data_IF_611536790340
#
_entry.id   IF_611536790340
#
_cell.length_a   1.000
_cell.length_b   1.000
_cell.length_c   1.000
_cell.angle_alpha   90.00
_cell.angle_beta   90.00
_cell.angle_gamma   90.00
#
_symmetry.space_group_name_H-M   'P 1'
#
loop_
_entity.id
_entity.type
_entity.pdbx_description
1 polymer ?
#
# COMPACT_ATOMS: atom_id res chain seq x y z
N UNK A 1 -50.11 39.00 -15.10
CA UNK A 1 -48.88 40.40 -14.18
C UNK A 1 -48.08 39.71 -13.41
N UNK A 2 -46.98 39.38 -13.38
CA UNK A 2 -46.60 38.91 -12.29
C UNK A 2 -46.47 39.79 -10.54
N UNK A 3 -46.65 38.13 -9.83
CA UNK A 3 -46.57 37.68 -8.61
C UNK A 3 -45.21 38.85 -7.89
N UNK A 4 -45.39 39.31 -7.75
CA UNK A 4 -43.98 40.01 -6.95
C UNK A 4 -43.85 39.66 -5.93
N UNK A 5 -42.58 38.71 -6.29
CA UNK A 5 -42.10 37.92 -5.00
C UNK A 5 -41.61 38.65 -4.06
N UNK A 6 -41.75 39.14 -2.98
CA UNK A 6 -41.19 40.16 -2.18
C UNK A 6 -39.64 39.90 -1.92
N UNK A 7 -38.53 40.84 -1.95
CA UNK A 7 -37.51 40.65 -1.23
C UNK A 7 -37.28 40.18 0.07
N UNK A 8 -38.35 39.95 0.68
CA UNK A 8 -38.50 39.00 2.24
C UNK A 8 -38.54 37.61 2.16
N UNK A 9 -38.61 37.42 0.43
CA UNK A 9 -39.12 35.26 0.91
C UNK A 9 -37.63 35.46 0.27
N UNK A 10 -37.18 36.25 -0.50
CA UNK A 10 -35.12 36.14 -0.85
C UNK A 10 -34.52 35.76 0.23
N UNK A 11 -34.53 36.62 1.59
CA UNK A 11 -34.14 36.90 2.41
C UNK A 11 -34.35 35.87 3.61
N UNK A 12 -35.41 34.98 3.55
CA UNK A 12 -34.86 33.22 4.25
C UNK A 12 -34.12 32.47 4.11
N UNK A 13 -32.89 32.79 2.96
CA UNK A 13 -31.53 32.26 2.61
C UNK A 13 -30.33 32.55 2.91
N UNK A 14 -30.75 33.43 4.14
CA UNK A 14 -29.89 33.60 5.33
C UNK A 14 -30.28 33.09 6.85
N UNK A 15 -29.50 32.16 7.53
CA UNK A 15 -28.46 31.83 7.22
C UNK A 15 -28.62 29.66 7.36
N UNK A 16 -28.84 29.86 5.69
CA UNK A 16 -28.62 28.18 5.77
C UNK A 16 -27.32 27.79 6.33
N UNK A 17 -26.92 27.12 7.51
CA UNK A 17 -25.97 26.35 7.90
C UNK A 17 -25.35 25.53 6.64
N UNK A 18 -24.26 25.52 6.54
CA UNK A 18 -24.06 24.14 5.41
C UNK A 18 -24.48 23.18 5.41
N UNK A 19 -24.06 22.89 6.41
CA UNK A 19 -25.04 21.73 7.10
C UNK A 19 -26.53 20.86 6.60
N UNK A 20 -27.13 22.10 7.30
CA UNK A 20 -28.81 22.25 6.85
C UNK A 20 -28.85 21.93 5.15
N UNK A 21 -28.14 22.60 4.37
CA UNK A 21 -27.63 22.40 2.97
C UNK A 21 -27.72 20.47 2.73
N UNK A 22 -26.89 20.39 2.95
CA UNK A 22 -26.17 18.96 2.86
C UNK A 22 -27.17 17.98 3.30
N UNK A 23 -27.67 18.08 4.31
CA UNK A 23 -29.01 17.38 4.71
C UNK A 23 -30.16 16.74 4.47
N UNK A 24 -30.96 18.59 4.27
CA UNK A 24 -32.16 18.40 3.79
C UNK A 24 -32.27 19.22 1.74
N UNK A 25 -31.58 19.07 1.36
CA UNK A 25 -31.39 19.19 0.39
C UNK A 25 -30.61 18.17 -0.58
N UNK A 26 -31.38 16.89 -1.43
CA UNK A 26 -30.96 15.75 -0.98
C UNK A 26 -30.86 15.62 -3.12
N UNK A 27 -31.03 16.45 -3.57
CA UNK A 27 -30.69 17.19 -4.90
C UNK A 27 -29.14 17.45 -5.38
N UNK A 28 -28.62 18.32 -4.49
CA UNK A 28 -27.10 18.62 -3.89
C UNK A 28 -26.74 17.70 -3.37
N UNK A 29 -26.91 17.07 -2.83
CA UNK A 29 -26.28 16.19 -1.79
C UNK A 29 -25.96 15.02 -2.55
N UNK A 30 -27.12 13.82 -3.04
CA UNK A 30 -26.77 12.94 -3.87
C UNK A 30 -26.01 13.12 -4.93
N UNK A 31 -26.05 14.27 -5.77
CA UNK A 31 -25.64 14.41 -7.03
C UNK A 31 -23.77 15.10 -6.83
N UNK A 32 -23.64 15.81 -5.86
CA UNK A 32 -22.37 16.63 -5.91
C UNK A 32 -21.77 16.01 -4.84
N UNK A 33 -22.31 15.80 -3.76
CA UNK A 33 -21.72 15.57 -2.72
C UNK A 33 -21.37 14.02 -2.41
N UNK A 34 -22.41 13.48 -2.18
CA UNK A 34 -22.32 11.89 -1.77
C UNK A 34 -21.44 10.89 -2.66
N UNK A 35 -21.54 10.82 -4.40
CA UNK A 35 -20.80 10.43 -5.31
C UNK A 35 -19.16 11.01 -5.05
N UNK A 36 -18.27 12.17 -4.63
CA UNK A 36 -17.19 12.21 -3.90
C UNK A 36 -16.76 11.60 -3.09
N UNK A 37 -17.55 11.14 -1.94
CA UNK A 37 -17.38 10.35 -1.13
C UNK A 37 -16.80 8.81 -1.20
N UNK A 38 -15.62 8.20 -0.42
CA UNK A 38 -15.50 7.27 -0.03
C UNK A 38 -16.81 6.44 0.71
N UNK A 39 -16.52 5.04 0.63
CA UNK A 39 -17.67 4.21 1.77
C UNK A 39 -17.43 4.63 3.11
N UNK A 40 -15.40 4.91 3.36
CA UNK A 40 -15.17 5.38 4.91
C UNK A 40 -15.95 6.43 5.15
N UNK A 41 -15.50 7.40 4.17
CA UNK A 41 -16.08 8.87 4.38
C UNK A 41 -17.60 9.07 4.82
N UNK A 42 -18.52 7.92 3.75
CA UNK A 42 -20.13 7.56 4.17
C UNK A 42 -20.36 6.96 5.60
N UNK A 43 -19.26 6.40 6.23
CA UNK A 43 -19.56 5.41 7.46
C UNK A 43 -19.39 7.13 8.16
N UNK A 44 -18.24 7.20 8.30
CA UNK A 44 -18.19 8.25 9.23
C UNK A 44 -19.44 9.46 9.21
N UNK A 45 -19.58 10.29 8.24
CA UNK A 45 -20.92 10.99 7.68
C UNK A 45 -22.14 10.02 8.59
N UNK A 46 -22.26 9.22 8.55
CA UNK A 46 -23.58 8.42 8.88
C UNK A 46 -23.51 8.12 11.35
N UNK A 47 -22.13 8.35 11.37
CA UNK A 47 -21.82 8.11 12.41
C UNK A 47 -22.06 10.01 13.45
N UNK A 48 -21.80 10.91 12.56
CA UNK A 48 -21.79 12.16 13.06
C UNK A 48 -23.21 12.58 13.97
N UNK A 49 -24.30 12.11 13.40
CA UNK A 49 -25.72 12.48 13.98
C UNK A 49 -26.91 12.13 13.41
N UNK A 50 -27.54 12.23 14.31
CA UNK A 50 -29.33 11.66 13.77
C UNK A 50 -29.53 11.74 12.48
N UNK A 51 -29.15 12.87 12.02
CA UNK A 51 -29.71 13.20 10.53
C UNK A 51 -29.31 13.15 9.44
N UNK A 52 -27.12 12.66 9.64
CA UNK A 52 -26.70 12.46 8.88
C UNK A 52 -26.99 10.66 8.71
N UNK A 53 -27.55 10.43 9.33
CA UNK A 53 -27.68 8.80 9.84
C UNK A 53 -28.81 8.52 8.81
N UNK A 54 -30.06 9.50 8.82
CA UNK A 54 -31.55 9.47 8.25
C UNK A 54 -31.19 10.03 6.24
N UNK A 55 -30.01 10.67 6.90
CA UNK A 55 -29.57 10.61 5.46
C UNK A 55 -28.59 9.77 4.23
N UNK A 56 -27.72 9.31 5.17
CA UNK A 56 -27.45 8.19 4.12
C UNK A 56 -28.41 6.62 4.17
N UNK A 57 -29.35 6.68 4.89
CA UNK A 57 -29.98 5.65 4.95
C UNK A 57 -31.49 6.00 3.28
N UNK A 58 -31.78 6.92 3.22
CA UNK A 58 -32.06 7.22 2.38
C UNK A 58 -31.78 7.43 0.79
N UNK A 59 -30.52 7.65 0.92
CA UNK A 59 -29.47 7.62 -0.40
C UNK A 59 -29.38 6.06 -0.99
N UNK A 60 -28.99 6.52 -2.37
CA UNK A 60 -28.40 5.07 -2.52
C UNK A 60 -27.31 4.20 -2.53
N UNK A 61 -26.47 4.64 -1.35
CA UNK A 61 -25.39 4.99 -0.56
C UNK A 61 -25.35 3.80 1.07
N UNK A 62 -26.59 3.83 0.75
CA UNK A 62 -26.54 2.77 2.80
C UNK A 62 -26.33 2.00 2.49
N UNK A 63 -25.86 1.06 1.36
CA UNK A 63 -25.15 -0.09 1.24
C UNK A 63 -24.04 -0.47 1.59
N UNK A 64 -23.00 0.82 1.23
CA UNK A 64 -21.93 0.76 1.61
C UNK A 64 -21.56 0.68 3.16
N UNK A 65 -22.53 0.97 4.06
CA UNK A 65 -22.05 0.85 5.63
C UNK A 65 -22.23 -0.64 6.28
N UNK A 66 -22.39 -2.03 5.40
CA UNK A 66 -22.07 -2.79 5.63
C UNK A 66 -20.77 -3.33 5.14
N UNK A 67 -19.90 -2.12 4.74
CA UNK A 67 -18.57 -2.57 4.29
C UNK A 67 -17.56 -2.50 5.57
N UNK A 68 -16.31 -2.95 5.18
CA UNK A 68 -15.26 -2.46 6.58
C UNK A 68 -14.80 -1.60 6.02
N UNK A 69 -14.14 -0.67 7.74
CA UNK A 69 -13.62 0.48 7.52
C UNK A 69 -12.17 0.05 6.61
N UNK A 70 -11.90 0.74 5.75
CA UNK A 70 -10.72 0.91 4.70
C UNK A 70 -10.08 2.05 5.50
N UNK A 71 -8.93 1.75 6.55
CA UNK A 71 -8.40 2.62 7.06
C UNK A 71 -6.82 2.89 6.59
N UNK A 72 -6.17 2.57 5.12
CA UNK A 72 -5.55 2.82 4.38
C UNK A 72 -6.03 4.26 3.08
N UNK A 73 -7.61 4.31 3.43
CA UNK A 73 -8.05 5.66 2.40
C UNK A 73 -8.03 6.53 3.41
N UNK A 74 -8.16 6.85 4.69
CA UNK A 74 -7.94 7.59 5.84
C UNK A 74 -7.02 8.83 5.40
N UNK A 75 -7.63 10.24 6.21
CA UNK A 75 -6.63 10.97 5.25
C UNK A 75 -6.20 12.06 6.38
N UNK A 76 -6.54 12.09 8.00
CA UNK A 76 -6.94 12.67 8.70
C UNK A 76 -6.21 11.64 10.33
N UNK A 77 -5.97 12.33 11.23
CA UNK A 77 -6.31 12.00 12.53
C UNK A 77 -7.92 11.80 12.76
N UNK A 78 -8.48 12.52 12.76
CA UNK A 78 -9.77 12.76 13.35
C UNK A 78 -10.71 11.35 12.32
N UNK A 79 -10.03 10.74 11.71
CA UNK A 79 -10.88 9.60 11.00
C UNK A 79 -10.26 8.47 11.66
N UNK A 80 -8.80 8.26 11.75
CA UNK A 80 -8.16 7.25 12.54
C UNK A 80 -8.77 6.96 14.02
N UNK A 81 -9.00 8.22 14.60
CA UNK A 81 -9.31 8.40 16.08
C UNK A 81 -10.98 7.93 16.26
N UNK A 82 -11.78 8.24 15.41
CA UNK A 82 -12.91 7.55 15.38
C UNK A 82 -12.47 6.15 15.38
N UNK A 83 -12.38 5.48 14.67
CA UNK A 83 -11.90 4.24 14.14
C UNK A 83 -11.46 3.56 15.12
N UNK A 84 -10.33 4.33 16.15
CA UNK A 84 -9.70 3.49 17.31
C UNK A 84 -10.56 3.66 18.42
N UNK A 85 -11.37 4.90 18.40
CA UNK A 85 -12.40 4.26 19.71
C UNK A 85 -12.93 3.68 19.36
N UNK A 86 -14.13 3.17 18.45
CA UNK A 86 -14.27 1.87 18.06
C UNK A 86 -14.09 0.33 17.53
N UNK A 87 -13.34 0.29 18.67
CA UNK A 87 -12.55 -1.00 18.46
C UNK A 87 -13.27 -2.13 18.87
N UNK A 88 -14.62 -1.77 19.76
CA UNK A 88 -15.08 -3.05 20.00
C UNK A 88 -15.99 -3.22 18.63
N UNK A 89 -16.48 -2.64 17.60
CA UNK A 89 -16.77 -2.90 16.85
C UNK A 89 -15.93 -3.58 15.63
N UNK A 90 -14.58 -3.93 15.53
CA UNK A 90 -13.37 -4.62 14.99
C UNK A 90 -14.24 -5.96 14.71
N UNK A 91 -13.29 -6.22 13.50
CA UNK A 91 -13.46 -8.28 13.24
C UNK A 91 -12.81 -8.88 14.17
N UNK A 92 -12.87 -9.73 14.49
CA UNK A 92 -12.39 -10.81 15.31
C UNK A 92 -10.78 -10.65 15.18
N UNK A 93 -10.68 -10.77 13.58
CA UNK A 93 -9.16 -10.49 13.02
C UNK A 93 -8.56 -9.15 12.87
N UNK A 94 -9.13 -7.85 13.62
CA UNK A 94 -8.57 -7.29 13.07
C UNK A 94 -7.99 -6.83 14.53
N UNK A 95 -6.72 -6.87 14.27
CA UNK A 95 -5.69 -6.38 15.76
C UNK A 95 -5.39 -5.17 15.68
N UNK A 96 -4.83 -4.81 16.63
CA UNK A 96 -3.89 -3.62 16.91
C UNK A 96 -2.61 -3.08 15.48
N UNK A 97 -1.88 -4.42 15.36
CA UNK A 97 -1.03 -4.53 14.01
C UNK A 97 -1.16 -4.59 13.47
N UNK A 98 -2.51 -4.99 12.63
CA UNK A 98 -3.12 -4.90 11.71
C UNK A 98 -3.65 -3.23 11.10
N UNK A 99 -4.55 -2.85 12.24
CA UNK A 99 -4.45 -1.31 12.10
C UNK A 99 -3.09 -0.71 11.96
N UNK A 100 -2.21 -1.09 12.49
CA UNK A 100 -1.16 -0.07 12.52
C UNK A 100 -0.15 -0.18 10.98
N UNK A 101 -0.28 -1.28 10.44
CA UNK A 101 -0.09 -1.79 9.62
C UNK A 101 -1.07 -0.80 8.32
N UNK A 102 -2.53 -0.93 8.43
CA UNK A 102 -3.48 -0.36 7.52
C UNK A 102 -3.08 1.53 7.53
N UNK A 103 -2.68 1.62 8.85
CA UNK A 103 -2.03 2.94 9.06
C UNK A 103 -0.63 3.39 8.00
N UNK A 104 0.24 2.60 8.21
CA UNK A 104 1.03 2.89 7.65
C UNK A 104 1.37 2.70 5.90
N UNK A 105 -0.06 2.14 5.29
CA UNK A 105 -0.38 2.01 4.31
C UNK A 105 -1.19 3.45 3.90
N UNK A 106 -1.74 4.05 4.47
CA UNK A 106 -2.05 5.79 4.09
C UNK A 106 -0.93 6.37 3.60
N UNK A 107 0.47 5.98 3.74
CA UNK A 107 1.59 6.49 3.23
C UNK A 107 1.66 8.13 4.09
N UNK A 108 1.25 8.27 5.32
CA UNK A 108 1.18 9.34 5.85
C UNK A 108 2.35 9.11 7.27
N UNK A 109 3.41 9.44 7.25
CA UNK A 109 4.39 9.65 8.64
C UNK A 109 3.64 10.18 9.79
N UNK A 110 2.78 11.30 9.81
CA UNK A 110 2.06 12.12 10.98
C UNK A 110 0.76 10.99 11.57
N UNK A 111 0.39 9.76 10.53
CA UNK A 111 -0.45 8.92 11.02
C UNK A 111 -0.03 8.10 12.02
N UNK A 112 0.96 7.52 11.72
CA UNK A 112 1.71 6.51 11.66
C UNK A 112 2.23 6.99 13.36
N UNK A 113 2.61 8.12 13.51
CA UNK A 113 3.55 8.88 14.77
C UNK A 113 2.48 8.82 15.39
N UNK A 114 0.57 9.38 15.44
CA UNK A 114 0.09 9.72 16.09
C UNK A 114 -0.42 8.48 16.85
N UNK A 115 -0.45 7.24 15.49
CA UNK A 115 -1.30 5.53 16.05
C UNK A 115 -0.05 5.15 17.06
N UNK A 116 1.23 5.67 17.32
CA UNK A 116 2.26 4.96 17.89
C UNK A 116 2.67 5.97 19.22
N UNK A 117 2.27 6.65 18.81
CA UNK A 117 2.91 7.92 19.97
C UNK A 117 1.95 8.00 20.94
N UNK A 118 0.96 8.33 20.66
CA UNK A 118 -0.39 8.99 21.65
C UNK A 118 -0.97 7.75 21.94
N UNK A 119 -1.63 6.65 21.04
CA UNK A 119 -2.48 5.65 20.87
C UNK A 119 -1.15 4.42 21.92
N UNK A 120 -0.17 4.53 21.87
CA UNK A 120 0.27 3.33 22.16
C UNK A 120 -0.14 1.87 20.84
N UNK A 121 -0.64 2.23 20.16
CA UNK A 121 -1.01 0.81 18.81
C UNK A 121 0.13 -0.02 18.90
N UNK A 122 -0.25 -0.93 19.01
CA UNK A 122 0.96 -2.37 19.00
C UNK A 122 1.26 -2.20 17.15
N UNK A 123 2.51 -2.68 16.85
CA UNK A 123 3.00 -3.06 15.82
C UNK A 123 3.62 -4.10 15.33
N UNK A 124 4.08 -4.94 14.51
CA UNK A 124 4.68 -6.28 13.77
C UNK A 124 5.44 -5.54 12.63
N UNK A 125 5.82 -6.87 11.94
CA UNK A 125 6.27 -6.36 10.81
C UNK A 125 5.72 -5.88 9.08
N UNK A 126 4.60 -6.54 9.75
CA UNK A 126 3.49 -5.57 8.75
C UNK A 126 3.48 -4.05 8.56
N UNK A 127 3.96 -3.51 9.46
CA UNK A 127 4.17 -1.75 9.70
C UNK A 127 5.16 -1.53 8.71
N UNK A 128 6.46 -2.09 9.05
CA UNK A 128 7.56 -1.40 8.22
C UNK A 128 7.43 -2.17 6.53
N UNK A 129 6.69 -3.17 6.03
CA UNK A 129 6.57 -3.86 4.85
C UNK A 129 5.88 -2.95 4.38
N UNK A 130 4.50 -2.28 4.82
CA UNK A 130 3.34 -1.15 4.31
C UNK A 130 4.43 0.23 4.13
N UNK A 131 5.46 0.18 5.07
CA UNK A 131 6.07 2.08 5.01
C UNK A 131 7.47 1.62 3.43
N UNK A 132 7.60 -0.14 3.37
CA UNK A 132 8.66 -0.08 2.13
C UNK A 132 7.71 -0.25 0.67
N UNK A 133 6.18 -0.76 0.72
CA UNK A 133 5.83 -0.78 -0.10
C UNK A 133 5.17 0.11 -1.04
N UNK A 134 5.20 1.44 0.03
CA UNK A 134 4.78 3.03 -0.42
C UNK A 134 5.95 3.78 -0.89
N UNK A 135 7.32 3.17 -0.59
CA UNK A 135 8.03 3.67 -0.75
C UNK A 135 8.71 4.44 0.07
N UNK A 136 8.21 4.59 1.21
CA UNK A 136 8.39 5.81 2.22
C UNK A 136 9.39 5.84 2.83
N UNK A 137 10.59 6.03 2.83
CA UNK A 137 12.16 6.43 3.28
C UNK A 137 11.79 6.78 4.87
N UNK A 138 11.25 8.20 4.95
CA UNK A 138 11.14 8.42 6.10
C UNK A 138 10.32 7.54 7.22
N UNK A 139 9.00 7.28 6.49
CA UNK A 139 8.49 6.23 7.75
C UNK A 139 9.31 4.75 7.83
N UNK A 140 9.83 4.56 6.64
CA UNK A 140 10.92 3.40 6.99
C UNK A 140 11.91 3.47 7.73
N UNK A 141 12.03 4.81 8.39
CA UNK A 141 13.96 5.20 8.90
C UNK A 141 12.86 5.70 10.38
N UNK A 142 12.09 6.08 10.48
CA UNK A 142 11.22 6.14 12.05
C UNK A 142 10.51 4.63 12.46
N UNK A 143 10.43 3.84 11.74
CA UNK A 143 9.82 2.32 12.19
C UNK A 143 11.20 1.67 12.69
N UNK A 144 12.36 1.64 11.77
CA UNK A 144 13.57 1.21 12.41
C UNK A 144 14.70 1.94 13.30
N UNK A 145 14.17 3.22 13.62
CA UNK A 145 14.70 4.08 14.42
C UNK A 145 13.92 4.05 16.37
N UNK A 146 12.81 3.67 16.02
CA UNK A 146 11.63 2.54 16.97
C UNK A 146 11.54 1.11 17.46
N UNK A 147 12.73 0.53 16.86
CA UNK A 147 12.47 -1.12 16.55
C UNK A 147 11.25 -1.32 16.38
N UNK A 148 10.35 -1.23 15.36
CA UNK A 148 9.35 -1.61 14.56
C UNK A 148 10.29 -3.41 14.02
N UNK A 149 9.48 -4.37 14.51
CA UNK A 149 9.86 -6.06 13.89
C UNK A 149 10.26 -5.87 12.54
N UNK A 150 11.44 -6.02 12.00
CA UNK A 150 11.63 -6.38 10.48
C UNK A 150 11.92 -8.18 10.15
N UNK A 151 11.34 -8.02 9.28
CA UNK A 151 11.52 -9.36 8.37
C UNK A 151 12.32 -9.31 6.93
N UNK A 152 12.44 -10.47 6.95
CA UNK A 152 12.79 -10.40 5.22
C UNK A 152 11.77 -9.81 3.77
N UNK A 153 10.61 -9.66 4.44
CA UNK A 153 9.49 -9.04 3.59
C UNK A 153 9.50 -7.71 3.57
N UNK A 154 9.94 -6.62 4.29
CA UNK A 154 10.20 -5.65 4.16
C UNK A 154 11.06 -4.98 2.29
N UNK A 155 12.43 -6.00 2.75
CA UNK A 155 13.07 -5.95 1.36
C UNK A 155 12.33 -6.29 0.06
N UNK A 156 11.41 -7.23 0.32
CA UNK A 156 10.70 -7.74 -1.19
C UNK A 156 9.86 -7.05 -1.48
N UNK A 157 9.13 -6.22 -0.08
CA UNK A 157 7.77 -5.30 -0.91
C UNK A 157 8.59 -3.96 -1.72
N UNK A 158 9.86 -3.02 -1.33
CA UNK A 158 10.77 -2.33 -1.40
C UNK A 158 10.94 -2.65 -3.13
N UNK A 159 11.58 -3.62 -3.31
CA UNK A 159 12.31 -4.66 -4.43
C UNK A 159 10.42 -4.86 -5.53
N UNK A 160 9.76 -5.05 -4.89
CA UNK A 160 8.53 -5.03 -5.68
C UNK A 160 7.56 -4.11 -6.20
N UNK A 161 8.08 -2.76 -5.36
CA UNK A 161 7.65 -1.77 -6.09
C UNK A 161 8.62 -0.75 -6.58
N UNK A 162 9.51 -1.53 -6.57
CA UNK A 162 10.71 -0.52 -7.59
C UNK A 162 10.97 0.85 -6.48
N UNK A 163 11.38 0.50 -5.45
CA UNK A 163 11.43 1.64 -4.44
C UNK A 163 13.13 1.18 -4.14
N UNK A 164 13.88 1.25 -5.01
CA UNK A 164 15.35 1.35 -4.77
C UNK A 164 16.02 2.05 -3.47
N UNK A 165 15.65 3.49 -2.66
CA UNK A 165 16.35 4.08 -1.31
C UNK A 165 15.87 2.99 -0.51
N UNK A 166 14.55 2.51 -0.44
CA UNK A 166 14.15 2.05 0.34
C UNK A 166 14.59 0.66 1.12
N UNK A 167 15.31 0.01 -0.42
CA UNK A 167 15.84 -1.03 -0.58
C UNK A 167 17.44 -0.86 0.12
N UNK A 168 18.46 0.54 -0.29
CA UNK A 168 19.16 0.85 -0.28
C UNK A 168 19.51 1.01 1.33
N UNK A 169 19.11 1.71 1.97
CA UNK A 169 18.92 1.93 3.65
C UNK A 169 18.55 0.51 3.78
N UNK A 170 17.41 -0.38 4.33
CA UNK A 170 17.30 -1.34 4.80
C UNK A 170 18.18 -2.59 4.35
N UNK A 171 19.08 -2.50 3.55
CA UNK A 171 20.86 -3.38 3.08
C UNK A 171 22.12 -3.02 3.66
N UNK A 172 22.00 -1.73 3.39
CA UNK A 172 23.01 -1.35 3.58
C UNK A 172 23.35 -0.80 4.81
N UNK A 173 21.95 -0.39 5.55
CA UNK A 173 22.22 0.99 6.68
C UNK A 173 21.90 0.05 7.78
N UNK A 174 20.70 -0.89 7.49
CA UNK A 174 20.09 -1.37 8.67
C UNK A 174 20.53 -2.91 8.63
N UNK A 175 20.74 -3.42 7.93
CA UNK A 175 21.82 -4.90 7.62
C UNK A 175 20.27 -5.86 7.68
N UNK A 176 19.04 -5.25 6.79
CA UNK A 176 17.74 -5.80 7.41
C UNK A 176 18.10 -7.62 6.82
N UNK A 177 17.24 -8.78 7.40
CA UNK A 177 17.42 -9.49 6.90
C UNK A 177 16.50 -9.86 5.36
N UNK A 178 17.63 -10.75 4.88
CA UNK A 178 17.65 -10.58 3.59
C UNK A 178 16.64 -11.92 3.08
N UNK A 179 15.50 -12.10 2.04
CA UNK A 179 15.10 -13.30 0.99
C UNK A 179 15.46 -13.02 -0.16
N UNK A 180 15.77 -13.81 -0.94
CA UNK A 180 16.27 -14.17 -2.41
C UNK A 180 14.92 -13.73 -3.22
N UNK A 181 14.19 -13.25 -2.72
CA UNK A 181 12.63 -12.96 -3.62
C UNK A 181 12.73 -11.49 -4.38
N UNK A 182 13.55 -10.82 -3.59
CA UNK A 182 13.44 -9.19 -4.15
C UNK A 182 13.56 -9.09 -6.07
N UNK A 183 14.96 -10.41 -5.99
CA UNK A 183 15.05 -10.25 -7.80
C UNK A 183 13.87 -10.62 -8.58
N UNK A 184 13.06 -11.82 -8.15
CA UNK A 184 12.18 -12.40 -8.95
C UNK A 184 11.31 -11.28 -8.88
N UNK A 185 11.12 -10.83 -7.43
CA UNK A 185 9.82 -9.42 -7.45
C UNK A 185 10.53 -8.47 -8.92
N UNK A 186 11.64 -7.91 -8.53
CA UNK A 186 12.01 -6.83 -9.70
C UNK A 186 12.29 -7.09 -10.97
N UNK A 187 12.14 -8.30 -11.59
CA UNK A 187 12.12 -9.11 -12.66
C UNK A 187 10.45 -8.99 -13.27
N UNK A 188 9.89 -9.45 -11.96
CA UNK A 188 8.32 -9.84 -12.74
C UNK A 188 7.61 -8.02 -12.85
N UNK A 189 7.92 -7.31 -12.09
CA UNK A 189 7.37 -5.90 -12.03
C UNK A 189 8.11 -4.69 -13.19
N UNK A 190 9.48 -5.27 -14.16
CA UNK A 190 10.01 -4.39 -14.55
C UNK A 190 10.84 -3.81 -14.37
N UNK A 191 11.44 -4.04 -13.09
CA UNK A 191 11.91 -2.98 -11.98
C UNK A 191 13.85 -3.26 -12.21
N UNK A 192 14.36 -2.57 -13.24
CA UNK A 192 15.68 -2.95 -14.05
C UNK A 192 16.66 -2.57 -12.75
N UNK A 193 16.49 -1.05 -12.51
CA UNK A 193 17.25 -0.29 -11.31
C UNK A 193 17.48 -1.10 -9.83
N UNK A 194 16.90 -1.99 -9.81
CA UNK A 194 16.79 -2.85 -8.37
C UNK A 194 17.77 -3.96 -8.64
N UNK A 195 17.30 -4.50 -10.02
CA UNK A 195 18.49 -5.73 -10.66
C UNK A 195 19.52 -4.95 -10.62
N UNK A 196 20.02 -3.59 -11.45
CA UNK A 196 21.06 -2.86 -11.51
C UNK A 196 21.59 -3.48 -10.17
N UNK A 197 21.21 -2.79 -8.87
CA UNK A 197 21.36 -2.79 -7.57
C UNK A 197 22.30 -4.09 -6.91
N UNK A 198 21.00 -5.04 -6.93
CA UNK A 198 21.13 -6.38 -6.59
C UNK A 198 22.79 -6.98 -7.33
N UNK A 199 23.14 -7.00 -8.49
CA UNK A 199 24.10 -7.24 -9.16
C UNK A 199 25.57 -6.83 -8.89
N UNK A 200 25.10 -5.49 -8.68
CA UNK A 200 26.55 -4.55 -8.64
C UNK A 200 27.10 -4.73 -7.34
N UNK A 201 26.30 -4.93 -6.43
CA UNK A 201 26.85 -5.27 -5.18
C UNK A 201 26.53 -6.31 -4.27
N UNK A 202 26.78 -7.48 -5.49
CA UNK A 202 27.35 -8.83 -5.97
C UNK A 202 26.80 -9.74 -4.27
N UNK A 203 25.53 -8.78 -3.54
CA UNK A 203 25.30 -9.16 -1.96
C UNK A 203 25.80 -10.66 -1.92
N UNK A 204 26.85 -10.58 -1.18
CA UNK A 204 27.76 -11.80 -1.19
C UNK A 204 27.31 -12.63 -0.13
N UNK A 205 26.36 -13.23 0.01
CA UNK A 205 25.64 -14.68 0.13
C UNK A 205 25.41 -15.39 -1.19
N UNK A 206 26.04 -14.89 -2.12
CA UNK A 206 26.82 -16.02 -3.42
C UNK A 206 28.38 -16.94 -2.78
N UNK A 207 28.14 -16.98 -1.62
CA UNK A 207 29.65 -17.84 -1.46
C UNK A 207 29.47 -18.73 -1.06
N UNK A 208 30.39 -20.10 -1.73
CA UNK A 208 30.54 -21.71 -2.20
C UNK A 208 29.77 -21.97 -1.41
N UNK A 209 29.31 -21.49 0.09
CA UNK A 209 28.31 -22.68 0.83
C UNK A 209 26.88 -22.66 0.15
N UNK A 210 26.41 -21.23 -0.30
CA UNK A 210 25.37 -20.97 -0.92
C UNK A 210 25.19 -21.91 -2.35
N UNK A 211 26.07 -21.98 -2.69
CA UNK A 211 25.81 -22.57 -4.08
C UNK A 211 26.10 -24.36 -3.85
N UNK A 212 26.65 -24.39 -2.87
CA UNK A 212 26.39 -25.58 -1.99
C UNK A 212 24.92 -25.94 -1.02
N UNK A 213 24.36 -25.26 -0.97
CA UNK A 213 23.22 -25.63 -0.15
C UNK A 213 22.33 -25.31 -1.38
N UNK A 214 22.26 -24.69 -2.35
CA UNK A 214 21.42 -24.39 -3.84
C UNK A 214 21.55 -26.04 -4.36
N UNK A 215 22.78 -26.33 -4.33
CA UNK A 215 22.53 -27.38 -5.33
C UNK A 215 21.90 -29.00 -4.41
N UNK A 216 22.03 -28.67 -3.07
CA UNK A 216 21.19 -29.79 -2.11
C UNK A 216 19.56 -29.03 -2.04
N UNK A 217 19.14 -28.13 -2.53
CA UNK A 217 17.90 -27.49 -1.89
C UNK A 217 17.17 -27.36 -3.33
N UNK A 218 17.34 -26.89 -4.72
CA UNK A 218 17.12 -26.65 -5.69
C UNK A 218 16.55 -25.46 -5.90
N UNK A 219 16.23 -24.40 -4.80
CA UNK A 219 15.48 -23.55 -4.83
C UNK A 219 15.83 -22.48 -5.51
N UNK A 220 17.43 -21.72 -5.52
CA UNK A 220 18.03 -20.61 -6.10
C UNK A 220 18.29 -20.53 -7.38
N UNK A 221 18.37 -21.64 -8.21
CA UNK A 221 17.90 -21.90 -9.85
C UNK A 221 16.55 -21.24 -10.11
N UNK A 222 15.60 -21.89 -9.08
CA UNK A 222 14.18 -21.91 -9.39
C UNK A 222 13.81 -20.59 -9.95
N UNK A 223 14.28 -19.41 -8.71
CA UNK A 223 13.82 -18.02 -8.34
C UNK A 223 14.40 -17.08 -9.96
N UNK A 224 16.34 -17.33 -9.89
CA UNK A 224 16.57 -16.92 -11.55
C UNK A 224 15.54 -17.29 -12.68
N UNK A 225 15.62 -18.89 -12.89
CA UNK A 225 14.54 -18.97 -13.79
C UNK A 225 12.98 -18.42 -14.16
N UNK A 226 12.55 -18.47 -12.74
CA UNK A 226 11.24 -17.47 -12.62
C UNK A 226 11.58 -16.31 -13.27
N UNK A 227 12.39 -15.62 -12.75
CA UNK A 227 12.36 -13.96 -12.98
C UNK A 227 12.93 -14.26 -14.14
N UNK A 228 13.64 -14.40 -15.32
CA UNK A 228 13.54 -14.55 -16.07
C UNK A 228 12.36 -15.15 -17.12
N UNK A 229 11.59 -16.28 -16.58
CA UNK A 229 10.23 -16.39 -17.22
C UNK A 229 9.30 -15.31 -16.95
N UNK A 230 9.03 -14.60 -16.05
CA UNK A 230 8.29 -13.58 -15.96
C UNK A 230 8.69 -12.38 -16.64
N UNK A 231 10.05 -12.05 -16.52
CA UNK A 231 10.37 -10.87 -17.72
C UNK A 231 10.42 -11.08 -19.03
N UNK A 232 10.12 -12.14 -19.76
CA UNK A 232 10.01 -12.95 -20.76
C UNK A 232 8.44 -12.59 -21.15
N UNK A 233 7.46 -13.59 -20.09
CA UNK A 233 5.96 -13.77 -19.84
C UNK A 233 5.32 -12.36 -20.11
N UNK A 234 5.76 -11.35 -19.36
CA UNK A 234 5.38 -10.00 -19.13
C UNK A 234 6.00 -9.02 -20.69
N UNK A 235 6.70 -9.40 -21.30
CA UNK A 235 7.41 -8.90 -22.10
C UNK A 235 8.41 -7.51 -21.40
N UNK A 236 9.27 -7.04 -20.45
CA UNK A 236 10.01 -7.16 -19.78
C UNK A 236 11.61 -6.71 -20.66
N UNK A 237 11.23 -6.32 -21.46
CA UNK A 237 12.51 -6.64 -22.55
C UNK A 237 14.03 -6.30 -21.67
N UNK A 238 14.08 -4.62 -21.33
CA UNK A 238 15.25 -4.62 -20.72
C UNK A 238 16.06 -5.28 -19.66
N UNK A 239 14.50 -5.69 -18.89
CA UNK A 239 15.15 -6.88 -17.67
C UNK A 239 15.34 -8.17 -18.01
N UNK A 240 14.77 -8.45 -19.08
CA UNK A 240 15.30 -9.91 -19.45
C UNK A 240 16.47 -9.77 -19.82
N UNK A 241 17.10 -8.68 -21.47
CA UNK A 241 18.39 -8.33 -21.48
C UNK A 241 18.73 -8.85 -20.60
N UNK A 242 19.33 -7.30 -19.67
CA UNK A 242 20.14 -7.82 -18.30
C UNK A 242 20.37 -9.00 -17.73
N UNK A 243 19.18 -9.44 -17.15
CA UNK A 243 19.06 -11.08 -17.23
C UNK A 243 20.61 -12.15 -17.84
N UNK A 244 19.64 -12.11 -19.12
CA UNK A 244 20.83 -12.56 -20.13
C UNK A 244 22.05 -12.12 -20.24
N UNK A 245 22.40 -10.88 -20.40
CA UNK A 245 23.90 -10.77 -20.44
C UNK A 245 24.34 -10.81 -18.83
N UNK A 246 24.02 -11.26 -18.20
CA UNK A 246 24.40 -11.46 -17.36
C UNK A 246 24.98 -12.86 -16.66
N UNK A 247 24.46 -13.59 -17.95
CA UNK A 247 24.28 -15.12 -18.02
C UNK A 247 23.33 -16.08 -16.89
N UNK A 248 22.26 -15.70 -16.23
CA UNK A 248 21.21 -15.61 -15.73
C UNK A 248 21.40 -17.82 -15.78
N UNK A 249 20.70 -18.47 -14.64
CA UNK A 249 20.61 -19.94 -15.29
C UNK A 249 18.44 -19.62 -15.92
N UNK A 250 18.62 -20.07 -17.51
CA UNK A 250 17.67 -20.20 -18.14
C UNK A 250 16.72 -21.42 -18.10
N UNK A 251 15.33 -21.06 -18.27
CA UNK A 251 14.41 -22.74 -17.89
C UNK A 251 14.58 -23.56 -19.12
N UNK A 252 14.55 -24.69 -18.33
CA UNK A 252 14.54 -26.08 -19.36
C UNK A 252 13.55 -26.02 -20.71
N UNK A 253 14.80 -26.17 -21.53
CA UNK A 253 14.29 -26.10 -23.28
C UNK A 253 14.42 -24.32 -23.44
N UNK A 254 15.28 -23.69 -22.58
CA UNK A 254 15.41 -22.50 -23.35
C UNK A 254 16.83 -22.04 -23.60
N UNK A 255 17.10 -21.44 -24.78
CA UNK A 255 18.40 -21.22 -25.00
C UNK A 255 19.02 -19.67 -25.59
N UNK A 256 19.47 -19.00 -25.18
CA UNK A 256 20.07 -17.87 -25.59
C UNK A 256 21.55 -17.74 -26.34
N UNK A 257 21.69 -17.54 -27.44
CA UNK A 257 22.67 -17.66 -28.56
C UNK A 257 22.80 -17.18 -29.47
N UNK A 258 23.55 -16.48 -29.89
CA UNK A 258 24.28 -15.07 -30.62
C UNK A 258 23.04 -13.67 -31.03
N UNK A 259 22.65 -13.43 -29.21
CA UNK A 259 21.58 -12.46 -28.87
C UNK A 259 20.29 -12.71 -28.72
N UNK A 260 20.09 -13.68 -29.46
CA UNK A 260 18.60 -14.37 -29.68
C UNK A 260 18.07 -15.02 -28.64
N UNK A 261 16.61 -15.09 -28.06
CA UNK A 261 16.36 -15.76 -26.71
C UNK A 261 15.36 -17.11 -27.43
N UNK A 262 15.78 -18.15 -27.61
CA UNK A 262 14.62 -19.25 -28.16
C UNK A 262 14.17 -19.92 -26.77
N UNK A 263 12.96 -19.65 -27.11
CA UNK A 263 12.02 -20.97 -25.89
C UNK A 263 11.28 -21.97 -26.69
N UNK A 264 11.53 -22.74 -26.09
CA UNK A 264 10.82 -24.28 -26.73
C UNK A 264 9.01 -24.08 -26.45
#
# INVERSE_FOLDING_TARGET
MSGVTTRAQKRRIGERNLWSLIVKCDDICFTHVLPRLSATDIKFLYGVNTEARALIKRSSRAGDLKEEFKVEEMSSISTLEFVWENKSSWTSWWTETYFCDQVALTNKLELLTWAREEKKCKWDEGTIKAAAKRGNLEMVQYCVANKCPINTGACAEAARNGHLEVLKYLREEVKAPWSVGPAHWAALNGHLHILEYLFERKFDQFDVLACRNAAMDGHFDSFFLKAVRQAHYYNHTECLQYLLDNNCPLPSGWRYEHGELHTS
#
